data_IF_993826733332
#
_entry.id   IF_993826733332
#
_cell.length_a   1.000
_cell.length_b   1.000
_cell.length_c   1.000
_cell.angle_alpha   90.00
_cell.angle_beta   90.00
_cell.angle_gamma   90.00
#
_symmetry.space_group_name_H-M   'P 1'
#
loop_
_entity.id
_entity.type
_entity.pdbx_description
1 polymer ?
#
# COMPACT_ATOMS: atom_id res chain seq x y z
N UNK A 1 8.26 -35.12 -4.87
CA UNK A 1 7.13 -34.03 -4.97
C UNK A 1 6.33 -34.09 -4.19
N UNK A 2 6.00 -33.54 -3.46
CA UNK A 2 4.27 -33.45 -2.67
C UNK A 2 3.65 -32.73 -3.88
N UNK A 3 2.26 -33.80 -4.03
CA UNK A 3 1.18 -33.02 -5.16
C UNK A 3 0.92 -31.62 -4.45
N UNK A 4 0.59 -30.95 -4.92
CA UNK A 4 -0.36 -29.43 -4.60
C UNK A 4 -1.56 -29.60 -3.74
N UNK A 5 -1.35 -29.56 -2.67
CA UNK A 5 -2.36 -29.88 -1.22
C UNK A 5 -3.67 -29.04 -1.93
N UNK A 6 -4.76 -29.58 -2.29
CA UNK A 6 -6.32 -28.98 -2.64
C UNK A 6 -6.89 -28.96 -0.98
N UNK A 7 -7.32 -27.70 -1.10
CA UNK A 7 -8.03 -27.55 0.07
C UNK A 7 -9.12 -26.86 0.15
N UNK A 8 -10.39 -27.43 1.28
CA UNK A 8 -11.34 -26.82 1.05
C UNK A 8 -11.86 -25.73 2.53
N UNK A 9 -12.33 -24.80 2.03
CA UNK A 9 -12.70 -24.03 3.74
C UNK A 9 -14.24 -24.59 3.58
N UNK A 10 -14.49 -24.70 5.07
CA UNK A 10 -15.67 -25.47 5.81
C UNK A 10 -16.18 -23.89 6.52
N UNK A 11 -17.38 -23.09 5.79
CA UNK A 11 -18.12 -22.26 6.68
C UNK A 11 -19.46 -22.16 7.25
N UNK A 12 -19.21 -21.82 8.48
CA UNK A 12 -20.20 -22.15 9.65
C UNK A 12 -20.54 -20.64 10.34
N UNK A 13 -21.85 -20.09 10.38
CA UNK A 13 -21.97 -18.80 11.22
C UNK A 13 -20.94 -17.99 10.32
N UNK A 14 -20.70 -17.46 9.20
CA UNK A 14 -19.69 -16.46 9.09
C UNK A 14 -18.40 -17.29 8.70
N UNK A 15 -17.78 -17.53 9.61
CA UNK A 15 -16.15 -18.41 9.97
C UNK A 15 -15.69 -19.20 9.01
N UNK A 16 -14.57 -19.58 9.08
CA UNK A 16 -14.12 -20.60 8.19
C UNK A 16 -13.37 -21.22 8.72
N UNK A 17 -12.96 -22.47 8.80
CA UNK A 17 -12.01 -23.22 8.58
C UNK A 17 -11.70 -23.78 7.73
N UNK A 18 -10.33 -23.99 7.35
CA UNK A 18 -9.13 -24.47 6.47
C UNK A 18 -8.71 -26.10 6.10
N UNK A 19 -8.91 -26.92 5.10
CA UNK A 19 -8.76 -28.14 5.63
C UNK A 19 -8.37 -29.04 4.09
N UNK A 20 -7.03 -29.98 4.49
CA UNK A 20 -6.71 -30.57 3.80
C UNK A 20 -8.01 -31.84 2.81
N UNK A 21 -8.23 -31.55 1.59
CA UNK A 21 -9.03 -32.37 0.71
C UNK A 21 -8.51 -34.24 1.47
N UNK A 22 -7.54 -34.80 1.45
CA UNK A 22 -7.19 -35.36 1.57
C UNK A 22 -7.13 -36.55 2.43
N UNK A 23 -7.86 -35.44 3.77
CA UNK A 23 -8.61 -36.06 5.08
C UNK A 23 -10.00 -35.57 4.98
N UNK A 24 -10.37 -35.94 4.39
CA UNK A 24 -12.00 -36.25 4.18
C UNK A 24 -12.98 -37.46 3.95
N UNK A 25 -13.30 -37.25 5.20
CA UNK A 25 -14.11 -38.59 5.17
C UNK A 25 -15.77 -38.46 5.82
N UNK A 26 -16.87 -38.87 4.74
CA UNK A 26 -18.04 -38.88 5.11
C UNK A 26 -18.96 -39.64 5.70
N UNK A 27 -19.94 -39.84 7.25
CA UNK A 27 -20.66 -40.82 7.36
C UNK A 27 -21.58 -41.20 6.26
N UNK A 28 -22.04 -42.23 6.26
CA UNK A 28 -22.67 -43.15 5.42
C UNK A 28 -24.09 -42.42 4.83
N UNK A 29 -24.67 -41.74 6.62
CA UNK A 29 -25.98 -41.20 6.23
C UNK A 29 -26.07 -40.05 5.92
N UNK A 30 -25.05 -39.43 5.32
CA UNK A 30 -24.36 -37.85 5.03
C UNK A 30 -24.90 -36.80 6.22
N UNK A 31 -25.40 -37.43 7.57
CA UNK A 31 -25.61 -36.11 8.73
C UNK A 31 -24.01 -35.53 9.02
N UNK A 32 -22.79 -36.09 8.80
CA UNK A 32 -21.42 -35.80 8.97
C UNK A 32 -20.38 -36.10 8.04
N UNK A 33 -19.56 -35.34 8.38
CA UNK A 33 -18.30 -35.53 7.39
C UNK A 33 -16.76 -35.28 8.64
N UNK A 34 -15.79 -35.81 8.52
CA UNK A 34 -14.90 -35.62 9.27
C UNK A 34 -13.47 -34.87 7.88
N UNK A 35 -12.86 -33.85 8.43
CA UNK A 35 -12.08 -33.44 7.72
C UNK A 35 -11.24 -32.56 8.80
N UNK A 36 -9.74 -33.24 8.95
CA UNK A 36 -8.60 -32.63 9.39
C UNK A 36 -8.46 -33.73 10.89
N UNK A 37 -9.09 -34.16 11.33
CA UNK A 37 -9.76 -35.01 12.72
C UNK A 37 -10.87 -34.20 13.31
N UNK A 38 -11.80 -33.21 12.56
CA UNK A 38 -12.92 -32.74 13.29
C UNK A 38 -13.97 -33.22 12.66
N UNK A 39 -14.88 -33.41 13.36
CA UNK A 39 -16.35 -34.07 12.88
C UNK A 39 -17.39 -32.67 12.71
N UNK A 40 -17.61 -32.68 11.41
CA UNK A 40 -18.17 -31.25 11.04
C UNK A 40 -19.91 -31.64 10.64
N UNK A 41 -21.31 -31.47 11.74
CA UNK A 41 -22.30 -31.99 11.51
C UNK A 41 -22.66 -31.12 9.98
N UNK A 42 -23.10 -32.00 8.89
CA UNK A 42 -23.94 -30.84 7.86
C UNK A 42 -24.49 -29.89 7.68
N UNK A 43 -25.87 -30.52 8.92
CA UNK A 43 -26.52 -29.06 9.55
C UNK A 43 -26.20 -27.85 10.36
N UNK A 44 -24.79 -28.32 10.67
CA UNK A 44 -24.04 -26.85 10.93
C UNK A 44 -23.34 -26.08 9.71
N UNK A 45 -23.25 -26.06 8.93
CA UNK A 45 -22.10 -26.09 7.83
C UNK A 45 -23.10 -25.29 6.73
N UNK A 46 -22.84 -24.21 6.35
CA UNK A 46 -23.39 -23.09 5.96
C UNK A 46 -22.95 -23.19 4.19
N UNK A 47 -21.69 -23.40 3.96
CA UNK A 47 -21.18 -24.16 2.58
C UNK A 47 -19.72 -24.41 2.92
N UNK A 48 -19.57 -25.02 1.63
CA UNK A 48 -18.09 -25.64 1.41
C UNK A 48 -17.36 -24.85 0.12
N UNK A 49 -16.41 -24.46 0.08
CA UNK A 49 -15.50 -23.83 -1.13
C UNK A 49 -14.17 -24.64 -1.34
N UNK A 50 -13.72 -25.32 -2.50
CA UNK A 50 -12.67 -25.61 -2.84
C UNK A 50 -11.40 -24.57 -2.98
N UNK A 51 -9.98 -24.92 -2.60
CA UNK A 51 -9.21 -23.51 -2.27
C UNK A 51 -8.38 -24.33 -3.51
N UNK A 52 -8.38 -23.66 -4.41
CA UNK A 52 -6.81 -23.90 -5.13
C UNK A 52 -5.63 -22.97 -5.57
N UNK A 53 -4.66 -23.80 -4.70
CA UNK A 53 -3.36 -23.37 -4.20
C UNK A 53 -2.34 -23.47 -5.39
N UNK A 54 -1.85 -22.63 -5.86
CA UNK A 54 -0.60 -22.48 -6.90
C UNK A 54 0.71 -21.96 -6.04
N UNK A 55 1.37 -22.84 -5.92
CA UNK A 55 3.09 -22.26 -4.96
C UNK A 55 4.15 -22.46 -6.13
N UNK A 56 4.64 -21.11 -5.51
CA UNK A 56 6.05 -20.54 -6.49
C UNK A 56 6.78 -20.78 -5.78
N UNK A 57 7.98 -21.74 -5.77
CA UNK A 57 9.32 -21.76 -4.89
C UNK A 57 10.50 -20.99 -5.83
N UNK A 58 11.59 -20.38 -5.27
CA UNK A 58 12.61 -20.03 -5.78
C UNK A 58 13.82 -20.40 -5.15
N UNK A 59 14.92 -21.53 -5.62
CA UNK A 59 15.87 -22.17 -4.93
C UNK A 59 17.28 -21.31 -5.19
N UNK A 60 17.04 -20.15 -6.00
CA UNK A 60 18.49 -19.22 -5.31
C UNK A 60 18.48 -19.34 -7.30
N UNK A 61 18.20 -19.98 -7.86
CA UNK A 61 18.76 -19.89 -9.24
C UNK A 61 17.66 -20.14 -10.09
N UNK A 62 16.30 -20.71 -9.78
CA UNK A 62 15.58 -21.28 -10.87
C UNK A 62 14.27 -21.13 -9.79
N UNK A 63 13.20 -21.18 -11.01
CA UNK A 63 11.86 -21.10 -9.60
C UNK A 63 11.10 -22.89 -10.61
N UNK A 64 10.43 -23.29 -9.26
CA UNK A 64 9.33 -24.04 -9.44
C UNK A 64 8.08 -23.91 -9.57
N UNK A 65 7.04 -24.23 -10.44
CA UNK A 65 5.55 -24.07 -9.89
C UNK A 65 4.72 -25.16 -10.06
N UNK A 66 3.99 -25.61 -8.61
CA UNK A 66 3.10 -26.36 -8.08
C UNK A 66 1.72 -25.79 -8.25
N UNK A 67 1.19 -26.56 -9.44
CA UNK A 67 -0.06 -26.13 -9.92
C UNK A 67 -1.23 -26.85 -9.34
N UNK A 68 -0.86 -28.05 -9.01
CA UNK A 68 -2.32 -29.01 -9.33
C UNK A 68 -3.01 -29.26 -10.36
N UNK A 69 -4.51 -29.24 -10.09
CA UNK A 69 -4.98 -29.70 -10.87
C UNK A 69 -6.08 -28.44 -11.72
N UNK A 70 -5.57 -27.32 -11.21
CA UNK A 70 -5.76 -25.90 -12.13
C UNK A 70 -5.76 -25.99 -13.22
N UNK A 71 -7.33 -25.80 -14.28
CA UNK A 71 -7.04 -26.28 -15.52
C UNK A 71 -6.62 -24.61 -16.27
N UNK A 72 -7.68 -23.83 -15.45
CA UNK A 72 -7.74 -21.98 -15.58
C UNK A 72 -5.89 -21.30 -15.87
N UNK A 73 -5.32 -21.83 -15.78
CA UNK A 73 -3.38 -21.29 -15.28
C UNK A 73 -2.74 -21.85 -15.88
N UNK A 74 -2.39 -21.08 -17.12
CA UNK A 74 -0.83 -21.17 -17.59
C UNK A 74 0.15 -21.07 -17.18
N UNK A 75 1.55 -21.48 -16.87
CA UNK A 75 2.75 -21.24 -16.27
C UNK A 75 3.95 -21.38 -17.15
N UNK A 76 4.59 -20.18 -17.51
CA UNK A 76 6.07 -20.69 -17.84
C UNK A 76 7.15 -20.13 -16.63
N UNK A 77 8.21 -21.09 -17.00
CA UNK A 77 8.75 -20.68 -15.99
C UNK A 77 10.52 -20.73 -17.15
N UNK A 78 11.25 -19.60 -16.83
CA UNK A 78 12.44 -19.52 -17.70
C UNK A 78 13.48 -19.10 -16.40
N UNK A 79 14.34 -20.00 -15.63
CA UNK A 79 15.43 -19.67 -14.84
C UNK A 79 14.78 -19.14 -13.60
N UNK A 80 14.60 -17.84 -13.01
CA UNK A 80 14.42 -17.56 -11.87
C UNK A 80 13.25 -16.75 -12.40
N UNK A 81 12.65 -16.49 -13.73
CA UNK A 81 11.36 -15.96 -14.10
C UNK A 81 10.13 -16.65 -14.39
N UNK A 82 9.28 -16.18 -13.88
CA UNK A 82 7.97 -16.41 -13.65
C UNK A 82 6.39 -15.92 -14.02
N UNK A 83 5.74 -16.06 -15.36
CA UNK A 83 4.86 -15.89 -15.43
C UNK A 83 3.55 -16.80 -15.49
N UNK A 84 2.31 -16.26 -15.13
CA UNK A 84 1.56 -16.57 -14.40
C UNK A 84 0.43 -16.27 -15.26
N UNK A 85 -0.34 -16.81 -15.99
CA UNK A 85 -1.44 -16.46 -16.95
C UNK A 85 -3.02 -17.10 -16.50
N UNK A 86 -3.77 -16.47 -15.81
CA UNK A 86 -5.05 -16.56 -15.67
C UNK A 86 -6.45 -16.82 -16.16
N UNK A 87 -7.02 -17.48 -16.69
CA UNK A 87 -8.36 -17.38 -17.93
C UNK A 87 -9.49 -17.69 -16.48
N UNK A 88 -9.14 -17.94 -15.41
CA UNK A 88 -10.24 -18.14 -14.40
C UNK A 88 -10.92 -16.63 -14.35
N UNK A 89 -12.44 -16.63 -13.80
CA UNK A 89 -12.77 -15.82 -13.51
C UNK A 89 -14.36 -16.16 -12.84
N UNK A 90 -13.92 -17.06 -11.94
CA UNK A 90 -15.07 -17.46 -11.04
C UNK A 90 -14.37 -17.76 -9.68
N UNK A 91 -12.89 -18.06 -9.59
CA UNK A 91 -12.82 -19.17 -7.98
C UNK A 91 -11.66 -17.70 -7.57
N UNK A 92 -11.60 -17.66 -6.60
CA UNK A 92 -10.27 -16.83 -5.72
C UNK A 92 -9.53 -17.71 -5.94
N UNK A 93 -8.03 -17.73 -6.72
CA UNK A 93 -6.62 -18.34 -6.86
C UNK A 93 -5.93 -17.70 -5.34
N UNK A 94 -4.94 -18.80 -5.11
CA UNK A 94 -4.74 -18.41 -3.78
C UNK A 94 -2.91 -18.73 -3.98
N UNK A 95 -2.08 -17.71 -4.41
CA UNK A 95 -0.59 -18.28 -4.69
C UNK A 95 -0.34 -18.19 -3.44
N UNK A 96 0.81 -18.84 -3.11
CA UNK A 96 2.39 -18.96 -1.75
C UNK A 96 3.43 -18.74 -3.02
N UNK A 97 4.15 -18.01 -2.29
CA UNK A 97 5.68 -17.28 -3.00
C UNK A 97 6.37 -17.21 -1.93
N UNK A 98 7.40 -18.30 -1.99
CA UNK A 98 8.09 -18.24 -1.48
C UNK A 98 9.70 -18.27 -1.66
N UNK A 99 10.81 -18.38 -0.57
CA UNK A 99 12.56 -18.43 -1.75
C UNK A 99 13.06 -17.72 -1.74
N UNK A 100 14.37 -17.57 -2.71
CA UNK A 100 15.19 -16.79 -2.79
C UNK A 100 15.57 -16.57 -4.42
N UNK A 101 15.89 -15.64 -5.15
CA UNK A 101 16.82 -15.69 -6.18
C UNK A 101 17.21 -14.22 -6.39
N UNK A 102 18.34 -14.44 -6.86
CA UNK A 102 19.37 -12.99 -7.13
C UNK A 102 19.03 -12.46 -8.83
N UNK A 103 18.30 -13.12 -9.55
CA UNK A 103 17.54 -12.97 -10.71
C UNK A 103 16.54 -13.72 -11.01
N UNK A 104 15.59 -13.08 -10.50
CA UNK A 104 14.03 -13.56 -10.23
C UNK A 104 12.90 -12.73 -10.86
N UNK A 105 11.86 -13.21 -10.99
CA UNK A 105 10.69 -12.15 -11.38
C UNK A 105 9.11 -13.05 -11.35
N UNK A 106 8.04 -12.35 -10.76
CA UNK A 106 6.86 -12.85 -11.20
C UNK A 106 6.07 -12.12 -11.91
N UNK A 107 5.53 -11.92 -12.67
CA UNK A 107 4.72 -11.50 -13.72
C UNK A 107 3.46 -12.27 -13.46
N UNK A 108 1.95 -11.84 -13.38
CA UNK A 108 0.66 -12.77 -13.07
C UNK A 108 -0.26 -12.04 -13.81
N UNK A 109 -0.92 -12.05 -14.82
CA UNK A 109 -1.90 -11.71 -15.53
C UNK A 109 -3.38 -12.43 -15.05
N UNK A 110 -4.65 -11.66 -15.18
CA UNK A 110 -5.45 -12.35 -14.65
C UNK A 110 -6.66 -11.50 -14.59
N UNK A 111 -7.71 -11.81 -14.82
CA UNK A 111 -9.22 -11.23 -14.56
C UNK A 111 -10.28 -11.12 -13.45
N UNK A 112 -9.66 -11.95 -12.38
CA UNK A 112 -10.88 -12.36 -11.34
C UNK A 112 -9.78 -11.99 -10.23
N UNK A 113 -10.28 -11.56 -8.92
CA UNK A 113 -9.86 -11.54 -7.74
C UNK A 113 -8.69 -12.36 -7.40
N UNK A 114 -7.80 -11.97 -6.30
CA UNK A 114 -6.80 -13.48 -5.64
C UNK A 114 -6.09 -13.32 -4.38
N UNK A 115 -5.41 -14.09 -4.43
CA UNK A 115 -4.57 -13.98 -3.21
C UNK A 115 -3.22 -14.36 -3.17
N UNK A 116 -1.86 -13.06 -2.62
CA UNK A 116 -0.67 -13.53 -2.75
C UNK A 116 0.03 -13.25 -1.77
N UNK A 117 0.09 -14.86 -1.25
CA UNK A 117 1.57 -15.23 0.15
C UNK A 117 2.33 -14.90 0.01
N UNK A 118 3.11 -13.87 1.16
CA UNK A 118 4.78 -14.20 0.76
C UNK A 118 5.04 -14.75 2.00
N UNK A 119 5.70 -15.64 1.53
CA UNK A 119 6.14 -16.81 2.78
C UNK A 119 7.37 -16.77 2.82
N UNK A 120 8.50 -15.64 3.42
CA UNK A 120 9.71 -15.30 3.12
C UNK A 120 10.23 -15.52 1.45
N UNK A 121 9.91 -14.42 1.25
CA UNK A 121 9.75 -14.35 -0.49
C UNK A 121 11.37 -13.34 -0.47
N UNK A 122 12.34 -13.80 -1.14
CA UNK A 122 13.50 -12.92 -1.72
C UNK A 122 13.54 -12.76 -3.01
N UNK A 123 13.12 -11.75 -3.85
CA UNK A 123 13.35 -11.81 -5.21
C UNK A 123 13.93 -10.23 -5.32
N UNK A 124 15.30 -10.50 -6.18
CA UNK A 124 15.80 -9.19 -7.12
C UNK A 124 15.65 -9.73 -8.08
N UNK A 125 15.10 -8.62 -9.35
CA UNK A 125 15.11 -9.14 -10.92
C UNK A 125 15.84 -8.19 -11.38
N UNK A 126 16.81 -8.80 -12.63
CA UNK A 126 17.70 -8.03 -13.29
C UNK A 126 17.17 -7.75 -14.74
N UNK A 127 15.75 -7.90 -14.92
CA UNK A 127 15.13 -7.64 -16.69
C UNK A 127 13.61 -6.97 -16.08
N UNK A 128 13.54 -6.33 -15.08
CA UNK A 128 12.04 -6.08 -14.66
C UNK A 128 11.38 -5.55 -13.07
N UNK A 129 10.34 -6.01 -13.05
CA UNK A 129 9.95 -5.67 -12.05
C UNK A 129 10.46 -7.13 -11.11
N UNK A 130 10.26 -7.23 -9.78
CA UNK A 130 10.42 -8.39 -9.08
C UNK A 130 8.92 -8.95 -8.49
N UNK A 131 8.02 -8.54 -8.82
CA UNK A 131 6.48 -8.90 -8.61
C UNK A 131 5.36 -7.82 -9.19
N UNK A 132 4.85 -8.28 -10.41
CA UNK A 132 3.72 -7.53 -11.51
C UNK A 132 2.78 -8.28 -11.42
N UNK A 133 1.66 -7.30 -10.94
CA UNK A 133 0.44 -8.14 -11.00
C UNK A 133 -0.12 -7.48 -12.30
N UNK A 134 -0.59 -7.66 -12.86
CA UNK A 134 -1.63 -7.41 -14.55
C UNK A 134 -2.73 -8.18 -14.11
N UNK A 135 -3.73 -7.56 -12.87
CA UNK A 135 -5.11 -8.00 -12.89
C UNK A 135 -5.61 -6.71 -12.38
N UNK A 136 -6.38 -6.31 -12.84
CA UNK A 136 -7.32 -4.66 -12.43
C UNK A 136 -8.47 -5.15 -11.73
N UNK A 137 -8.67 -6.19 -10.73
CA UNK A 137 -9.52 -6.76 -9.69
C UNK A 137 -8.48 -6.67 -8.23
N UNK A 138 -9.36 -6.81 -7.28
CA UNK A 138 -9.14 -6.98 -5.85
C UNK A 138 -7.67 -7.87 -5.74
N UNK A 139 -6.60 -7.56 -5.26
CA UNK A 139 -5.83 -8.41 -5.13
C UNK A 139 -5.49 -8.27 -3.11
N UNK A 140 -5.06 -9.35 -2.81
CA UNK A 140 -4.73 -9.75 -1.46
C UNK A 140 -3.17 -10.05 -1.52
N UNK A 141 -2.88 -9.46 -0.50
CA UNK A 141 -1.46 -9.32 -0.66
C UNK A 141 -1.20 -9.37 1.25
N UNK A 142 -0.66 -10.82 1.54
CA UNK A 142 -0.71 -11.26 2.88
C UNK A 142 0.83 -11.77 2.91
N UNK A 143 1.32 -10.67 4.04
CA UNK A 143 2.50 -11.08 4.50
C UNK A 143 2.71 -12.11 5.53
N UNK A 144 2.95 -13.42 5.50
CA UNK A 144 3.06 -14.06 6.37
C UNK A 144 3.81 -14.17 8.27
N UNK A 145 2.98 -14.44 8.98
CA UNK A 145 3.43 -13.63 10.47
C UNK A 145 4.93 -14.28 10.20
N UNK A 146 5.83 -13.64 11.08
CA UNK A 146 7.47 -14.03 11.23
C UNK A 146 7.74 -14.33 10.00
N UNK A 147 7.96 -13.93 8.90
CA UNK A 147 8.73 -14.04 7.55
C UNK A 147 8.95 -12.64 6.89
N UNK A 148 10.41 -12.54 7.09
CA UNK A 148 10.90 -11.44 6.10
C UNK A 148 10.73 -11.62 4.57
N UNK A 149 10.07 -10.51 4.01
CA UNK A 149 9.87 -10.65 2.30
C UNK A 149 10.89 -9.57 1.78
N UNK A 150 11.14 -9.67 0.48
CA UNK A 150 12.61 -8.45 -0.13
C UNK A 150 12.10 -8.57 -1.53
N UNK A 151 11.45 -7.52 -2.33
CA UNK A 151 11.70 -7.26 -3.14
C UNK A 151 12.66 -6.17 -3.83
N UNK A 152 13.61 -6.41 -5.00
CA UNK A 152 14.17 -5.44 -5.86
C UNK A 152 13.82 -5.54 -7.60
N UNK A 153 13.95 -4.43 -8.28
CA UNK A 153 13.73 -4.43 -9.80
C UNK A 153 14.93 -4.46 -10.21
N UNK A 154 14.91 -4.24 -11.67
CA UNK A 154 16.03 -4.33 -12.54
C UNK A 154 16.24 -2.50 -12.53
N UNK A 155 17.47 -2.17 -12.25
CA UNK A 155 18.20 -0.39 -12.54
C UNK A 155 17.91 -0.40 -14.33
N UNK A 156 16.83 0.13 -14.79
CA UNK A 156 17.05 0.36 -16.34
C UNK A 156 15.51 -0.70 -16.31
N UNK A 157 15.03 -0.30 -17.57
CA UNK A 157 14.04 -0.83 -17.83
C UNK A 157 12.19 0.24 -18.30
N UNK A 158 11.70 -0.24 -18.67
CA UNK A 158 9.80 0.61 -18.45
C UNK A 158 9.18 0.22 -17.07
N UNK A 159 9.67 -0.95 -16.58
CA UNK A 159 8.56 -1.00 -15.15
C UNK A 159 8.19 -0.13 -14.19
N UNK A 160 7.19 0.24 -13.93
CA UNK A 160 6.73 0.95 -12.78
C UNK A 160 7.08 0.96 -11.57
N UNK A 161 7.20 0.41 -10.63
CA UNK A 161 8.39 -0.44 -9.99
C UNK A 161 8.69 -1.45 -9.06
N UNK A 162 9.15 -1.84 -8.65
CA UNK A 162 9.51 -3.26 -8.01
C UNK A 162 8.30 -3.97 -7.43
N UNK A 163 7.34 -3.60 -7.18
CA UNK A 163 6.29 -4.58 -6.86
C UNK A 163 5.01 -3.28 -7.43
N UNK A 164 4.54 -4.00 -8.82
CA UNK A 164 3.14 -3.00 -9.55
C UNK A 164 1.93 -3.94 -9.37
N UNK A 165 1.16 -3.09 -8.90
CA UNK A 165 0.07 -3.73 -9.03
C UNK A 165 -1.45 -2.80 -10.22
N UNK A 166 -1.94 -3.83 -10.63
CA UNK A 166 -2.63 -2.93 -11.70
C UNK A 166 -3.97 -2.38 -11.49
N UNK A 167 -4.51 -3.25 -10.39
CA UNK A 167 -5.96 -3.55 -9.46
C UNK A 167 -5.40 -2.66 -8.30
N UNK A 168 -6.48 -3.29 -7.84
CA UNK A 168 -6.98 -2.62 -5.84
C UNK A 168 -5.83 -3.73 -5.04
N UNK A 169 -4.81 -3.20 -4.49
CA UNK A 169 -3.83 -4.02 -3.65
C UNK A 169 -4.36 -3.72 -2.23
N UNK A 170 -4.55 -4.95 -1.20
CA UNK A 170 -4.87 -4.88 0.00
C UNK A 170 -3.80 -5.36 0.77
N UNK A 171 -2.88 -5.06 1.66
CA UNK A 171 -1.77 -5.91 2.08
C UNK A 171 -2.59 -5.79 3.67
N UNK A 172 -2.07 -7.16 4.11
CA UNK A 172 -2.34 -7.86 5.30
C UNK A 172 -1.35 -9.11 5.88
N UNK A 173 -1.52 -9.15 7.01
CA UNK A 173 -0.88 -10.17 7.65
C UNK A 173 0.46 -9.32 8.48
N UNK A 174 0.95 -10.08 9.73
CA UNK A 174 1.93 -9.14 10.53
C UNK A 174 3.46 -9.43 10.18
N UNK A 175 3.99 -10.57 8.92
CA UNK A 175 4.87 -10.46 8.43
C UNK A 175 5.66 -9.07 8.00
N UNK A 176 6.83 -9.32 7.61
CA UNK A 176 7.46 -7.62 6.99
C UNK A 176 7.79 -8.32 4.98
N UNK A 177 7.75 -6.60 4.75
CA UNK A 177 8.65 -6.12 3.18
C UNK A 177 9.04 -5.39 2.96
N UNK A 178 10.49 -5.67 2.32
CA UNK A 178 11.12 -4.26 2.32
C UNK A 178 11.32 -4.33 0.78
N UNK A 179 10.77 -3.48 0.05
CA UNK A 179 10.98 -3.10 -1.52
C UNK A 179 12.60 -2.16 -1.75
N UNK A 180 13.00 -2.58 -2.79
CA UNK A 180 13.64 -1.57 -3.41
C UNK A 180 13.57 -1.15 -4.59
N UNK A 181 13.11 0.37 -5.15
CA UNK A 181 12.76 0.75 -6.37
C UNK A 181 14.57 1.16 -6.88
N UNK A 182 14.95 0.43 -8.10
CA UNK A 182 16.11 0.53 -8.83
C UNK A 182 15.63 1.54 -10.51
N UNK A 183 14.81 1.19 -10.96
CA UNK A 183 14.10 2.00 -12.12
C UNK A 183 13.10 3.17 -12.38
N UNK A 184 12.05 2.91 -10.96
CA UNK A 184 11.19 4.22 -10.85
C UNK A 184 10.62 4.10 -9.69
N UNK A 185 9.81 3.50 -9.07
CA UNK A 185 8.73 3.51 -7.88
C UNK A 185 9.59 2.15 -6.76
N UNK A 186 8.99 2.29 -6.07
CA UNK A 186 9.18 1.13 -4.69
C UNK A 186 8.04 0.78 -5.09
N UNK A 187 6.91 1.00 -4.24
CA UNK A 187 5.93 0.43 -4.52
C UNK A 187 4.75 1.55 -5.83
N UNK A 188 3.93 0.45 -6.55
CA UNK A 188 3.02 1.56 -7.53
C UNK A 188 2.10 0.77 -7.92
N UNK A 189 0.56 1.25 -7.39
CA UNK A 189 -0.59 0.40 -7.64
C UNK A 189 -1.01 1.42 -8.98
N UNK A 190 -2.17 0.99 -9.58
CA UNK A 190 -2.87 1.78 -10.46
C UNK A 190 -4.15 2.10 -10.22
N UNK A 191 -4.40 1.58 -9.02
CA UNK A 191 -5.95 1.92 -8.39
C UNK A 191 -5.48 1.99 -6.46
N UNK A 192 -6.45 1.93 -5.82
CA UNK A 192 -6.01 2.11 -4.32
C UNK A 192 -5.01 1.19 -3.87
N UNK A 193 -4.35 1.69 -2.66
CA UNK A 193 -3.52 0.89 -1.74
C UNK A 193 -4.75 0.79 -0.65
N UNK A 194 -4.21 -0.48 0.21
CA UNK A 194 -5.34 -0.26 1.69
C UNK A 194 -4.51 -0.89 2.18
N UNK A 195 -3.83 -0.65 3.61
CA UNK A 195 -3.40 -1.26 4.42
C UNK A 195 -4.45 -1.70 5.81
N UNK A 196 -4.19 -2.64 5.79
CA UNK A 196 -5.52 -3.37 6.77
C UNK A 196 -5.05 -3.07 7.94
N UNK A 197 -5.43 -3.84 9.42
CA UNK A 197 -5.53 -3.50 10.59
C UNK A 197 -4.04 -4.29 11.23
N UNK A 198 -4.79 -5.62 10.16
CA UNK A 198 -3.24 -6.82 10.82
C UNK A 198 -2.01 -6.54 9.54
N UNK A 199 -1.72 -5.50 9.04
CA UNK A 199 -0.54 -5.56 8.23
C UNK A 199 0.68 -5.16 9.16
N UNK A 200 1.61 -5.62 8.74
CA UNK A 200 2.72 -5.49 9.52
C UNK A 200 3.60 -4.85 9.26
N UNK A 201 4.94 -4.27 9.15
CA UNK A 201 5.67 -3.65 8.21
C UNK A 201 6.26 -3.70 7.18
N UNK A 202 6.02 -2.23 6.29
CA UNK A 202 6.55 -2.12 4.83
C UNK A 202 7.26 -1.08 5.11
N UNK A 203 8.83 -1.66 4.30
CA UNK A 203 10.02 -0.75 4.30
C UNK A 203 10.31 -0.27 2.72
N UNK A 204 10.39 0.85 2.43
CA UNK A 204 11.03 1.50 1.10
C UNK A 204 11.65 1.98 1.52
N UNK A 205 13.33 1.86 0.88
CA UNK A 205 14.50 1.98 1.06
C UNK A 205 15.41 2.73 0.03
N UNK A 206 14.80 2.43 -0.92
CA UNK A 206 15.31 3.86 -2.13
C UNK A 206 14.20 3.75 -3.65
N UNK A 207 14.16 4.83 -4.33
CA UNK A 207 13.08 4.39 -5.34
C UNK A 207 13.85 6.12 -6.14
N UNK A 208 14.17 5.69 -7.25
CA UNK A 208 14.66 6.83 -8.14
C UNK A 208 13.45 7.97 -8.81
N UNK A 209 12.20 7.51 -8.00
CA UNK A 209 10.96 7.93 -8.28
C UNK A 209 10.11 8.07 -6.71
N UNK A 210 8.92 8.04 -6.70
CA UNK A 210 8.47 7.76 -5.64
C UNK A 210 8.52 6.72 -4.73
N UNK A 211 8.49 6.64 -3.53
CA UNK A 211 8.70 5.39 -2.67
C UNK A 211 7.48 4.35 -2.58
N UNK A 212 6.04 5.23 -2.21
CA UNK A 212 4.75 4.66 -2.86
C UNK A 212 4.18 5.94 -3.56
N UNK A 213 3.57 5.21 -5.18
CA UNK A 213 2.74 5.67 -5.51
C UNK A 213 1.49 4.97 -5.89
N UNK A 214 0.21 5.86 -5.87
CA UNK A 214 -1.01 5.38 -5.68
C UNK A 214 -1.78 5.97 -7.03
N UNK A 215 -2.63 5.33 -7.69
CA UNK A 215 -3.28 6.04 -8.79
C UNK A 215 -4.23 6.54 -8.52
N UNK A 216 -5.32 5.79 -7.13
CA UNK A 216 -6.17 6.60 -7.16
C UNK A 216 -6.18 6.91 -5.58
N UNK A 217 -6.77 6.22 -4.09
CA UNK A 217 -6.42 6.62 -3.06
C UNK A 217 -5.69 5.40 -2.51
N UNK A 218 -5.06 6.18 -0.58
CA UNK A 218 -4.59 5.19 -0.15
C UNK A 218 -5.32 5.20 1.45
N UNK A 219 -5.28 3.97 1.47
CA UNK A 219 -5.79 3.74 3.19
C UNK A 219 -4.94 3.00 3.62
N UNK A 220 -4.81 3.43 5.46
CA UNK A 220 -3.83 2.75 6.09
C UNK A 220 -5.07 2.65 7.34
N UNK A 221 -5.27 1.62 8.16
CA UNK A 221 -6.16 0.92 9.23
C UNK A 221 -5.18 0.49 10.24
N UNK A 222 -3.63 0.09 9.74
CA UNK A 222 -2.41 -0.32 10.88
C UNK A 222 -1.53 -0.48 10.08
N UNK A 223 -1.11 -0.96 10.83
CA UNK A 223 0.64 -1.43 10.12
C UNK A 223 1.92 -0.75 10.34
N UNK A 224 2.56 -0.48 9.79
CA UNK A 224 4.53 0.37 10.23
C UNK A 224 4.55 0.75 8.73
N UNK A 225 4.86 1.84 8.24
CA UNK A 225 5.41 2.02 7.12
C UNK A 225 5.98 3.08 7.02
N UNK A 226 7.60 2.57 6.23
CA UNK A 226 8.97 3.57 6.18
C UNK A 226 8.90 3.81 5.02
N UNK A 227 9.83 5.00 4.93
CA UNK A 227 9.80 5.47 3.44
C UNK A 227 11.11 6.23 3.30
N UNK A 228 11.81 5.67 2.96
CA UNK A 228 13.01 6.75 2.82
C UNK A 228 13.99 6.22 1.65
N UNK A 229 15.17 7.33 0.89
CA UNK A 229 16.10 7.01 0.02
C UNK A 229 15.27 7.02 -1.34
N UNK A 230 14.29 7.37 -1.58
CA UNK A 230 13.70 7.86 -2.80
C UNK A 230 13.87 9.30 -2.84
N UNK A 231 14.02 9.37 -4.26
CA UNK A 231 14.69 10.80 -5.31
C UNK A 231 13.26 11.67 -5.38
N UNK A 232 11.46 11.02 -5.59
CA UNK A 232 10.60 11.61 -5.54
C UNK A 232 10.09 11.85 -4.27
N UNK A 233 8.57 11.97 -4.65
CA UNK A 233 7.71 12.09 -3.15
C UNK A 233 7.66 10.45 -2.29
N UNK A 234 7.48 10.83 -0.95
CA UNK A 234 7.66 9.71 -0.18
C UNK A 234 6.24 9.03 -0.23
N UNK A 235 5.46 9.09 0.31
CA UNK A 235 4.08 8.49 -0.28
C UNK A 235 2.97 9.67 -1.08
N UNK A 236 2.54 9.06 -2.58
CA UNK A 236 1.75 9.79 -3.17
C UNK A 236 0.48 9.66 -3.91
N UNK A 237 -0.86 9.98 -3.89
CA UNK A 237 -1.95 9.71 -4.80
C UNK A 237 -2.18 10.61 -5.48
N UNK A 238 -2.87 10.17 -6.68
CA UNK A 238 -2.87 10.89 -8.13
C UNK A 238 -4.83 10.28 -8.03
N UNK A 239 -5.20 11.77 -8.95
CA UNK A 239 -6.22 11.72 -9.71
C UNK A 239 -6.48 10.71 -11.11
N UNK A 240 -7.34 9.52 -10.59
CA UNK A 240 -7.48 9.18 -11.97
C UNK A 240 -8.21 9.76 -12.66
N UNK A 241 -7.94 10.02 -13.95
CA UNK A 241 -8.80 10.50 -15.11
C UNK A 241 -9.75 10.01 -16.04
N UNK A 242 -10.31 10.19 -16.20
CA UNK A 242 -11.46 9.59 -18.16
C UNK A 242 -10.09 9.49 -19.12
N UNK A 243 -10.32 8.88 -20.23
CA UNK A 243 -9.38 8.39 -21.55
C UNK A 243 -8.94 10.06 -21.75
N UNK A 244 -9.50 11.21 -21.86
CA UNK A 244 -8.97 12.33 -21.49
C UNK A 244 -7.70 12.79 -21.01
N UNK A 245 -7.02 12.41 -20.09
CA UNK A 245 -5.97 12.61 -19.12
C UNK A 245 -6.13 13.98 -18.64
N UNK A 246 -7.60 14.57 -18.31
CA UNK A 246 -7.92 15.58 -17.86
C UNK A 246 -9.05 15.72 -17.00
N UNK A 247 -10.36 15.33 -17.08
CA UNK A 247 -11.08 15.16 -16.50
C UNK A 247 -11.26 14.07 -15.14
N UNK A 248 -11.61 14.50 -13.63
CA UNK A 248 -11.29 13.21 -12.98
C UNK A 248 -12.30 12.52 -13.18
N UNK A 249 -12.20 11.01 -13.15
CA UNK A 249 -12.80 9.61 -13.40
C UNK A 249 -14.28 10.30 -12.10
N UNK A 250 -15.19 9.90 -12.32
CA UNK A 250 -16.19 10.02 -11.62
C UNK A 250 -16.71 8.58 -10.81
N UNK A 251 -16.47 8.03 -11.42
CA UNK A 251 -16.78 6.30 -11.21
C UNK A 251 -15.47 5.92 -10.07
N UNK A 252 -14.39 6.45 -9.75
CA UNK A 252 -13.95 6.23 -8.92
C UNK A 252 -13.99 7.01 -7.37
N UNK A 253 -14.34 6.71 -6.29
CA UNK A 253 -14.61 6.64 -5.03
C UNK A 253 -12.99 7.29 -4.69
N UNK A 254 -13.10 8.19 -3.86
CA UNK A 254 -11.77 8.67 -2.87
C UNK A 254 -10.49 9.17 -3.84
N UNK A 255 -11.58 9.18 -4.56
CA UNK A 255 -10.29 9.36 -6.00
C UNK A 255 -9.06 10.79 -5.77
N UNK A 256 -7.83 10.52 -5.44
CA UNK A 256 -6.99 11.53 -5.30
C UNK A 256 -6.74 11.31 -3.63
N UNK A 257 -7.53 10.59 -2.63
CA UNK A 257 -7.19 10.89 -1.21
C UNK A 257 -6.26 10.45 -0.52
N UNK A 258 -6.32 11.11 1.04
CA UNK A 258 -5.51 9.85 1.66
C UNK A 258 -6.07 9.48 3.33
N UNK A 259 -6.43 8.43 3.64
CA UNK A 259 -6.92 8.50 5.26
C UNK A 259 -5.92 7.57 5.48
N UNK A 260 -5.66 7.98 7.12
CA UNK A 260 -4.62 7.38 7.77
C UNK A 260 -5.69 6.91 9.62
N UNK A 261 -6.24 5.87 9.54
CA UNK A 261 -7.47 5.88 10.34
C UNK A 261 -6.24 4.70 12.02
N UNK A 262 -5.14 4.84 11.29
CA UNK A 262 -4.44 4.05 12.46
C UNK A 262 -2.84 3.73 11.86
N UNK A 263 -2.10 2.71 12.80
CA UNK A 263 -0.61 2.38 12.68
C UNK A 263 0.47 3.85 12.33
N UNK A 264 1.64 3.34 11.97
CA UNK A 264 2.63 4.15 11.75
C UNK A 264 2.95 4.51 10.70
N UNK A 265 3.31 5.80 10.35
CA UNK A 265 3.76 6.14 9.32
C UNK A 265 5.47 6.56 9.53
N UNK A 266 6.64 6.59 8.68
CA UNK A 266 7.52 7.31 9.05
C UNK A 266 8.54 7.80 7.39
N UNK A 267 8.55 8.55 7.20
CA UNK A 267 8.68 9.06 5.85
C UNK A 267 9.79 10.23 5.98
N UNK A 268 11.22 10.16 5.07
CA UNK A 268 11.82 10.84 4.94
C UNK A 268 12.37 11.65 3.55
N UNK A 269 12.02 12.60 3.15
CA UNK A 269 12.05 13.39 2.04
C UNK A 269 13.37 14.06 1.92
N UNK A 270 14.67 13.72 1.32
CA UNK A 270 15.81 14.78 0.92
C UNK A 270 15.66 15.66 -0.29
N UNK A 271 15.08 15.22 -1.56
CA UNK A 271 14.99 16.00 -2.56
C UNK A 271 14.42 17.46 -2.28
N UNK A 272 15.03 18.00 -3.68
CA UNK A 272 14.56 19.14 -3.88
C UNK A 272 13.06 19.44 -4.20
N UNK A 273 12.18 20.06 -3.63
CA UNK A 273 10.79 20.28 -4.37
C UNK A 273 9.81 19.26 -3.94
N UNK A 274 10.22 18.15 -3.19
CA UNK A 274 9.48 16.83 -2.76
C UNK A 274 9.20 16.50 -1.61
N UNK A 275 7.93 15.60 -1.51
CA UNK A 275 7.00 16.27 -1.01
C UNK A 275 6.81 14.64 0.20
N UNK A 276 6.62 14.75 1.53
CA UNK A 276 6.75 13.48 1.96
C UNK A 276 5.39 12.01 1.99
N UNK A 277 4.36 12.99 2.34
CA UNK A 277 3.20 12.73 2.08
C UNK A 277 2.40 13.59 1.40
N UNK A 278 1.69 13.22 -0.28
CA UNK A 278 1.00 14.21 -1.12
C UNK A 278 0.31 13.28 -1.34
N UNK A 279 -1.17 13.91 -1.21
CA UNK A 279 -2.83 13.66 -1.68
C UNK A 279 -2.89 14.73 -2.83
N UNK A 280 -3.45 14.27 -3.95
CA UNK A 280 -3.57 14.83 -4.71
C UNK A 280 -5.25 15.91 -4.65
N UNK A 281 -5.84 15.37 -3.39
CA UNK A 281 -7.01 15.59 -3.45
C UNK A 281 -7.26 16.13 -1.84
N UNK A 282 -8.39 15.32 -1.25
CA UNK A 282 -8.41 15.43 1.07
C UNK A 282 -7.22 14.72 1.43
N UNK A 283 -6.68 14.82 2.66
CA UNK A 283 -6.37 14.13 3.63
C UNK A 283 -7.32 14.14 4.97
N UNK A 284 -7.15 12.97 5.55
CA UNK A 284 -7.76 12.86 6.69
C UNK A 284 -7.04 11.72 7.49
N UNK A 285 -6.46 12.15 8.75
CA UNK A 285 -5.77 11.52 9.40
C UNK A 285 -6.72 11.37 10.99
N UNK A 286 -7.14 10.23 11.11
CA UNK A 286 -8.03 10.19 12.36
C UNK A 286 -7.59 8.90 13.27
N UNK A 287 -6.16 8.78 13.28
CA UNK A 287 -5.54 7.70 14.21
C UNK A 287 -4.05 7.60 13.81
N UNK A 288 -3.58 6.80 14.92
CA UNK A 288 -2.16 6.47 14.51
C UNK A 288 -0.77 7.57 14.44
N UNK A 289 0.12 7.18 14.30
CA UNK A 289 1.54 8.03 13.74
C UNK A 289 1.85 8.69 12.53
N UNK A 290 2.02 9.71 12.54
CA UNK A 290 2.57 10.39 10.93
C UNK A 290 3.68 11.18 11.30
N UNK A 291 5.02 10.92 11.00
CA UNK A 291 6.35 11.00 10.99
C UNK A 291 6.90 11.57 9.74
N UNK A 292 7.13 12.95 9.20
CA UNK A 292 7.86 13.15 8.24
C UNK A 292 8.94 14.12 8.27
N UNK A 293 9.88 13.85 7.92
CA UNK A 293 11.47 14.65 7.33
C UNK A 293 11.49 14.78 6.32
N UNK A 294 11.23 16.48 5.87
CA UNK A 294 11.49 17.15 4.91
C UNK A 294 13.07 17.91 4.84
N UNK A 295 13.83 17.36 3.84
CA UNK A 295 15.09 17.88 4.27
C UNK A 295 15.64 18.89 2.87
N UNK A 296 14.96 18.44 1.64
CA UNK A 296 15.25 18.96 0.72
C UNK A 296 14.70 20.93 0.38
N UNK A 297 15.52 21.48 -0.40
CA UNK A 297 14.71 22.46 -0.37
C UNK A 297 13.77 22.69 -0.85
N UNK A 298 12.85 23.94 -0.81
CA UNK A 298 11.26 23.69 -1.46
C UNK A 298 10.53 22.54 -0.78
N UNK A 299 10.94 21.53 -0.40
CA UNK A 299 10.23 20.36 -0.02
C UNK A 299 9.02 20.61 0.91
N UNK A 300 8.47 19.46 1.26
CA UNK A 300 6.85 19.72 2.36
C UNK A 300 7.00 18.03 2.93
N UNK A 301 6.55 18.64 4.27
CA UNK A 301 6.31 17.01 5.18
C UNK A 301 5.25 16.66 4.43
N UNK A 302 4.10 17.25 4.90
CA UNK A 302 2.77 17.04 4.10
C UNK A 302 2.10 17.99 3.04
N UNK A 303 1.63 17.72 2.07
CA UNK A 303 0.96 18.52 1.11
C UNK A 303 -0.25 17.59 0.60
N UNK A 304 -1.23 18.65 0.34
CA UNK A 304 -2.48 18.48 0.29
C UNK A 304 -3.48 19.55 -0.90
N UNK A 305 -3.87 18.69 -1.88
CA UNK A 305 -4.58 19.29 -3.06
C UNK A 305 -5.85 19.87 -2.63
N UNK A 306 -6.45 19.15 -1.78
CA UNK A 306 -7.98 20.46 -1.60
C UNK A 306 -7.82 20.77 0.28
N UNK A 307 -8.09 19.58 0.96
CA UNK A 307 -8.57 19.85 2.65
C UNK A 307 -7.45 18.86 3.62
N UNK A 308 -7.37 18.91 4.32
CA UNK A 308 -6.63 18.47 5.68
C UNK A 308 -7.81 18.50 6.74
N UNK A 309 -7.96 16.89 7.18
CA UNK A 309 -8.47 16.80 8.71
C UNK A 309 -7.78 16.45 9.47
N UNK A 310 -7.31 16.25 10.42
CA UNK A 310 -6.80 15.74 11.94
C UNK A 310 -7.81 15.81 12.81
N UNK A 311 -8.10 14.92 13.12
CA UNK A 311 -9.26 14.47 14.48
C UNK A 311 -8.34 12.76 15.19
N UNK A 312 -9.33 12.35 16.08
CA UNK A 312 -9.62 11.31 17.22
C UNK A 312 -10.55 10.23 16.53
N UNK A 313 -10.36 9.48 15.58
CA UNK A 313 -11.80 8.50 15.91
C UNK A 313 -11.74 6.98 16.42
N UNK A 314 -10.79 6.84 16.35
CA UNK A 314 -10.47 5.16 16.65
C UNK A 314 -9.28 4.75 17.40
N UNK A 315 -8.46 6.07 17.49
CA UNK A 315 -7.05 6.01 18.15
C UNK A 315 -6.57 7.35 18.39
N UNK A 316 -4.96 7.72 19.25
CA UNK A 316 -4.79 8.85 19.33
C UNK A 316 -4.39 9.13 18.08
N UNK A 317 -4.02 10.36 17.96
CA UNK A 317 -3.90 10.94 16.65
C UNK A 317 -2.20 11.93 16.51
N UNK A 318 -1.16 11.53 16.59
CA UNK A 318 0.22 12.31 16.60
C UNK A 318 0.55 12.25 14.97
N UNK A 319 0.85 13.76 14.53
CA UNK A 319 1.27 13.97 13.25
C UNK A 319 2.64 14.83 13.59
N UNK A 320 4.15 14.70 13.38
CA UNK A 320 4.97 15.23 13.84
C UNK A 320 5.87 15.60 12.25
N UNK A 321 6.10 16.59 12.30
CA UNK A 321 6.59 17.39 11.06
C UNK A 321 7.93 17.86 11.23
N UNK A 322 8.91 17.73 10.37
CA UNK A 322 10.49 18.16 10.54
C UNK A 322 10.68 19.24 9.46
N UNK A 323 10.41 19.73 8.46
CA UNK A 323 11.14 20.82 7.74
C UNK A 323 12.28 21.72 7.90
N UNK A 324 13.40 20.64 7.45
CA UNK A 324 14.51 21.36 7.79
C UNK A 324 15.77 21.60 6.43
N UNK A 325 14.83 22.00 5.77
CA UNK A 325 14.87 22.65 3.79
C UNK A 325 15.04 23.70 4.04
N UNK A 326 15.83 23.99 3.23
CA UNK A 326 15.92 25.69 2.59
C UNK A 326 14.86 26.25 1.45
N UNK A 327 14.68 27.08 0.44
CA UNK A 327 14.23 27.41 -0.52
C UNK A 327 14.67 27.42 -1.33
N UNK A 328 14.11 26.42 -2.16
CA UNK A 328 14.37 26.09 -3.50
C UNK A 328 13.98 27.30 -4.56
N UNK A 329 14.94 27.32 -5.63
CA UNK A 329 14.90 28.79 -6.40
C UNK A 329 14.92 27.62 -8.17
N UNK A 330 13.56 27.49 -9.13
CA UNK A 330 13.86 27.13 -10.32
C UNK A 330 14.40 27.80 -11.30
N UNK A 331 15.73 27.18 -11.60
CA UNK A 331 16.35 27.95 -12.31
C UNK A 331 15.68 28.30 -13.97
N UNK A 332 14.69 27.81 -13.97
CA UNK A 332 13.77 27.67 -15.45
C UNK A 332 12.42 28.89 -15.14
N UNK A 333 11.92 28.78 -14.46
CA UNK A 333 11.04 29.39 -13.94
C UNK A 333 10.89 30.47 -13.34
N UNK A 334 11.98 30.62 -12.41
CA UNK A 334 12.57 31.82 -11.67
C UNK A 334 11.72 31.95 -10.09
N UNK A 335 10.66 30.61 -9.88
CA UNK A 335 9.75 30.49 -9.02
C UNK A 335 10.50 30.27 -7.78
N UNK A 336 10.09 30.66 -6.45
CA UNK A 336 10.56 30.28 -5.58
C UNK A 336 9.73 29.61 -4.64
N UNK A 337 10.25 28.23 -4.33
CA UNK A 337 9.32 27.83 -3.55
C UNK A 337 10.67 27.28 -2.44
N UNK A 338 9.30 27.34 -0.95
CA UNK A 338 9.80 27.22 0.48
C UNK A 338 9.87 25.75 1.10
N UNK A 339 10.57 25.81 1.51
CA UNK A 339 10.65 24.32 2.21
C UNK A 339 9.41 24.60 3.42
N UNK A 340 7.71 23.35 3.54
CA UNK A 340 6.86 24.01 4.53
C UNK A 340 6.70 22.68 5.15
N UNK A 341 6.74 22.61 6.31
CA UNK A 341 6.29 21.70 6.97
C UNK A 341 4.77 20.92 6.82
N UNK A 342 3.58 21.68 6.71
CA UNK A 342 2.28 21.09 5.80
C UNK A 342 1.80 22.50 4.95
N UNK A 343 1.71 21.82 3.58
CA UNK A 343 0.91 22.58 2.80
C UNK A 343 -0.30 22.30 2.94
N UNK A 344 -1.51 22.97 2.63
CA UNK A 344 -2.96 22.91 2.18
C UNK A 344 -3.68 23.37 1.30
N UNK A 345 -3.98 23.75 0.28
CA UNK A 345 -4.45 24.47 -0.86
C UNK A 345 -5.86 24.92 -0.61
N UNK A 346 -6.82 24.26 0.12
CA UNK A 346 -8.36 24.64 0.66
C UNK A 346 -8.15 24.87 2.02
N UNK A 347 -8.99 24.51 2.92
CA UNK A 347 -9.52 24.52 4.40
C UNK A 347 -8.37 22.99 4.99
N UNK A 348 -8.48 23.66 6.59
CA UNK A 348 -7.71 22.75 7.28
C UNK A 348 -8.20 23.01 8.85
N UNK A 349 -8.90 21.56 9.03
CA UNK A 349 -9.63 21.59 10.49
C UNK A 349 -8.01 20.39 11.38
N UNK A 350 -8.37 20.69 12.65
CA UNK A 350 -7.61 20.11 13.45
C UNK A 350 -8.57 19.74 14.48
N UNK A 351 -9.48 19.04 14.81
CA UNK A 351 -10.21 18.60 15.78
C UNK A 351 -10.01 18.01 17.20
N UNK A 352 -8.88 17.03 16.83
CA UNK A 352 -8.84 16.34 17.84
C UNK A 352 -7.21 15.95 17.43
N UNK A 353 -6.30 15.37 18.68
CA UNK A 353 -5.19 15.04 18.52
C UNK A 353 -3.82 16.00 18.59
N UNK A 354 -2.49 15.68 18.38
CA UNK A 354 -1.61 16.36 18.76
C UNK A 354 -0.86 16.34 17.10
N UNK A 355 -0.62 17.97 17.07
CA UNK A 355 0.13 18.34 15.77
C UNK A 355 1.65 19.28 16.26
N UNK A 356 2.81 18.48 15.60
CA UNK A 356 3.68 19.22 16.51
C UNK A 356 4.59 19.40 14.69
N UNK A 357 5.01 20.48 14.33
CA UNK A 357 5.71 21.45 13.02
C UNK A 357 6.84 21.79 13.70
N UNK A 358 8.20 21.45 13.48
CA UNK A 358 9.60 21.90 13.38
C UNK A 358 9.27 22.53 12.07
N UNK A 359 9.70 24.03 11.55
CA UNK A 359 10.87 23.96 10.72
C UNK A 359 11.62 25.13 11.23
N UNK A 360 13.32 24.48 10.95
CA UNK A 360 14.44 25.10 11.46
C UNK A 360 15.19 25.25 9.77
N UNK A 361 14.75 24.99 9.22
CA UNK A 361 15.90 25.50 7.47
C UNK A 361 16.01 27.13 7.29
N UNK A 362 16.45 27.75 6.78
CA UNK A 362 16.65 29.18 6.56
C UNK A 362 15.21 29.10 5.27
N UNK A 363 14.49 30.33 5.77
CA UNK A 363 13.42 30.78 4.65
C UNK A 363 11.89 29.67 4.65
N UNK A 364 12.24 28.40 5.90
CA UNK A 364 11.09 27.36 5.93
C UNK A 364 10.01 28.13 6.74
N UNK A 365 9.06 27.23 6.18
CA UNK A 365 7.64 27.51 6.80
C UNK A 365 7.09 26.32 7.72
N UNK A 366 6.46 26.82 8.70
CA UNK A 366 5.37 25.63 9.44
C UNK A 366 4.05 25.03 8.95
N UNK A 367 3.13 25.59 9.08
CA UNK A 367 1.96 25.14 8.01
C UNK A 367 1.54 26.56 7.66
N UNK A 368 1.12 26.06 5.91
CA UNK A 368 0.43 27.21 4.76
C UNK A 368 -0.67 26.60 4.59
N UNK A 369 -1.75 27.10 4.54
CA UNK A 369 -3.40 27.13 4.13
C UNK A 369 -3.32 28.18 3.63
N UNK A 370 -3.72 27.75 2.27
CA UNK A 370 -4.11 28.77 1.35
C UNK A 370 -5.91 29.11 1.43
N UNK A 371 -6.59 28.70 1.99
CA UNK A 371 -7.97 28.67 2.51
C UNK A 371 -7.90 29.02 3.80
N UNK A 372 -8.83 28.75 4.66
CA UNK A 372 -8.77 28.80 6.01
C UNK A 372 -8.61 27.88 6.73
N UNK A 373 -8.06 28.12 8.12
CA UNK A 373 -8.00 27.04 9.17
C UNK A 373 -8.63 26.89 10.27
N UNK A 374 -8.63 25.81 10.94
CA UNK A 374 -9.87 25.60 12.49
C UNK A 374 -8.65 25.12 13.14
N UNK A 375 -8.70 24.98 14.78
CA UNK A 375 -8.06 24.37 15.64
C UNK A 375 -8.94 23.73 16.82
N UNK A 376 -9.62 23.04 16.70
CA UNK A 376 -10.70 22.68 18.01
C UNK A 376 -10.06 22.82 19.29
N UNK A 377 -10.59 22.90 20.05
CA UNK A 377 -10.47 22.74 21.58
C UNK A 377 -9.74 21.73 22.43
N UNK A 378 -9.10 21.51 23.06
CA UNK A 378 -8.31 20.40 23.08
C UNK A 378 -7.40 19.74 22.65
N UNK A 379 -6.93 20.08 21.18
CA UNK A 379 -5.98 19.69 20.70
C UNK A 379 -4.61 20.08 20.87
N UNK A 380 -3.54 19.69 20.89
CA UNK A 380 -2.02 20.07 20.80
C UNK A 380 -1.48 20.55 19.85
N UNK A 381 -1.52 21.52 19.79
CA UNK A 381 -0.31 21.84 18.64
C UNK A 381 0.55 22.95 18.65
N UNK A 382 1.99 22.24 18.11
CA UNK A 382 3.15 23.26 18.34
C UNK A 382 3.50 23.26 16.69
N UNK A 383 3.15 24.32 16.39
CA UNK A 383 3.48 24.77 15.41
C UNK A 383 2.81 26.35 14.82
N UNK A 384 3.72 27.15 13.74
CA UNK A 384 3.79 27.91 13.32
C UNK A 384 2.84 28.24 11.98
N UNK A 385 1.69 28.94 12.21
CA UNK A 385 0.69 29.11 10.57
C UNK A 385 1.61 30.27 9.88
N UNK A 386 1.57 30.16 8.71
CA UNK A 386 2.39 31.34 7.88
C UNK A 386 1.65 32.55 7.92
N UNK A 387 2.13 34.41 7.50
CA UNK A 387 1.06 35.00 7.64
C UNK A 387 0.58 35.01 5.95
N UNK A 388 -0.59 35.11 6.09
CA UNK A 388 -1.61 34.91 5.39
C UNK A 388 -2.77 33.81 5.23
N UNK A 389 -2.42 33.09 6.44
CA UNK A 389 -3.38 31.53 6.92
C UNK A 389 -4.06 32.36 7.42
N UNK A 390 -5.47 31.71 7.23
CA UNK A 390 -6.95 32.72 8.17
C UNK A 390 -7.47 31.63 8.97
N UNK A 391 -7.33 32.14 10.33
CA UNK A 391 -8.13 31.44 11.21
C UNK A 391 -9.42 31.30 11.32
N UNK A 392 -10.59 30.81 11.64
CA UNK A 392 -12.00 30.46 11.75
C UNK A 392 -12.24 29.69 12.91
N UNK A 393 -13.37 30.40 13.75
CA UNK A 393 -13.88 30.06 14.81
C UNK A 393 -15.23 28.78 14.70
N UNK A 394 -15.11 28.08 13.59
CA UNK A 394 -15.90 26.98 13.61
C UNK A 394 -15.27 26.46 12.74
N UNK A 395 -15.41 25.06 12.12
CA UNK A 395 -14.98 23.58 10.89
C UNK A 395 -15.58 24.42 9.42
N UNK A 396 -14.20 24.72 8.91
CA UNK A 396 -14.69 25.05 7.55
C UNK A 396 -15.38 24.13 6.78
N UNK A 397 -15.90 24.08 5.51
CA UNK A 397 -16.23 23.12 5.10
C UNK A 397 -15.26 22.22 3.97
N UNK A 398 -15.41 21.04 4.58
CA UNK A 398 -14.58 19.92 4.12
C UNK A 398 -14.75 19.16 2.97
N UNK A 399 -15.85 19.53 1.95
CA UNK A 399 -16.14 18.63 0.81
C UNK A 399 -15.63 18.91 -0.16
#
# INVERSE_FOLDING_TARGET
MLPAQEYMRIWQGGENTRVPLTEVTYASDGASFTADGVTYKTSQVDSITFVHIITVTWDGTQATVEKGNVLDVDTSVSAGDVVINSTNTHNELEFVLQGACSDGSLTYTGSYKCKFYLNGLNLTSQKGAALEILCGKRIDLILNAGTENVLADASGGEQKAALYCKGHLEVEGSGSLTVTGNARHGICTKEYLQLKRSTGSITVNSAPSDGIHVGQYFLMNGGTVTVSGQKGDGIQTEILTLDDDITPNPDKEYNGQIFIHGGSIDVTVSGDDKKGVKSADKMTISGGTVKVTASGAGSKGISVGKHLLINEDNATTLVEIRATGGVYEDDVTDDETKCTGIKVTQNMAITAGTLRVANTGSGSRGIKVDGVYYVGLGTTVSAKFTKGSVKTDTIPPMD
#
